data_IF_597469700866
#
_entry.id   IF_597469700866
#
_cell.length_a   1.000
_cell.length_b   1.000
_cell.length_c   1.000
_cell.angle_alpha   90.00
_cell.angle_beta   90.00
_cell.angle_gamma   90.00
#
_symmetry.space_group_name_H-M   'P 1'
#
loop_
_entity.id
_entity.type
_entity.pdbx_description
1 polymer ?
#
# COMPACT_ATOMS: atom_id res chain seq x y z
N UNK A 1 18.41 -4.42 -21.50
CA UNK A 1 16.62 -4.06 -21.38
C UNK A 1 16.92 -3.62 -19.94
N UNK A 2 16.10 -2.60 -19.69
CA UNK A 2 15.44 -2.02 -18.40
C UNK A 2 14.68 -3.23 -17.35
N UNK A 3 15.24 -3.72 -16.06
CA UNK A 3 14.93 -4.59 -15.72
C UNK A 3 13.30 -4.27 -15.16
N UNK A 4 12.30 -4.56 -15.44
CA UNK A 4 11.42 -4.34 -15.24
C UNK A 4 10.59 -4.81 -14.15
N UNK A 5 11.68 -6.49 -13.63
CA UNK A 5 10.47 -7.29 -12.70
C UNK A 5 11.52 -6.41 -11.45
N UNK A 6 12.85 -5.49 -11.47
CA UNK A 6 13.04 -5.06 -10.20
C UNK A 6 12.11 -4.09 -9.94
N UNK A 7 11.28 -3.17 -10.80
CA UNK A 7 10.36 -1.81 -10.82
C UNK A 7 9.06 -2.31 -10.48
N UNK A 8 8.87 -3.55 -10.47
CA UNK A 8 7.30 -4.19 -9.58
C UNK A 8 7.30 -4.00 -8.17
N UNK A 9 8.81 -3.82 -7.69
CA UNK A 9 8.45 -3.62 -5.99
C UNK A 9 8.42 -2.14 -5.44
N UNK A 10 9.01 -1.14 -5.87
CA UNK A 10 8.40 0.27 -6.08
C UNK A 10 7.02 0.17 -5.98
N UNK A 11 6.58 -0.45 -7.21
CA UNK A 11 5.06 -0.09 -7.38
C UNK A 11 4.60 -0.15 -6.77
N UNK A 12 4.54 -1.62 -6.33
CA UNK A 12 3.89 -2.72 -5.32
C UNK A 12 3.86 -1.62 -3.78
N UNK A 13 5.03 -1.24 -3.82
CA UNK A 13 5.37 -0.25 -2.25
C UNK A 13 3.56 1.21 -2.71
N UNK A 14 4.37 1.76 -3.66
CA UNK A 14 3.12 2.61 -3.82
C UNK A 14 1.68 2.46 -3.97
N UNK A 15 1.03 1.64 -4.56
CA UNK A 15 0.13 0.66 -4.12
C UNK A 15 -0.42 0.33 -2.57
N UNK A 16 0.89 -0.18 -2.06
CA UNK A 16 0.17 -0.01 -0.56
C UNK A 16 0.67 1.41 0.09
N UNK A 17 0.96 2.19 -0.77
CA UNK A 17 0.64 3.54 0.33
C UNK A 17 -0.33 4.34 -0.23
N UNK A 18 -1.04 4.00 -1.22
CA UNK A 18 -2.47 4.79 -1.74
C UNK A 18 -3.73 4.72 -0.43
N UNK A 19 -4.13 3.68 -0.17
CA UNK A 19 -5.11 3.29 0.95
C UNK A 19 -5.08 4.27 2.25
N UNK A 20 -3.79 4.46 2.72
CA UNK A 20 -3.32 5.39 3.67
C UNK A 20 -3.28 6.72 3.11
N UNK A 21 -3.10 7.22 2.20
CA UNK A 21 -3.01 8.16 1.75
C UNK A 21 -4.99 8.83 1.65
N UNK A 22 -5.72 7.86 1.16
CA UNK A 22 -7.37 8.10 1.39
C UNK A 22 -7.55 8.46 2.36
N UNK A 23 -7.34 7.53 3.77
CA UNK A 23 -7.92 7.45 4.80
C UNK A 23 -7.39 8.76 5.42
N UNK A 24 -6.61 9.66 5.31
CA UNK A 24 -6.26 10.35 5.80
C UNK A 24 -6.53 11.64 5.61
N UNK A 25 -6.80 11.81 3.96
CA UNK A 25 -7.75 12.52 3.41
C UNK A 25 -8.88 12.81 4.00
N UNK A 26 -9.43 11.35 3.65
CA UNK A 26 -11.15 11.04 4.45
C UNK A 26 -11.10 11.87 5.63
N UNK A 27 -10.02 11.72 6.67
CA UNK A 27 -10.60 11.96 8.14
C UNK A 27 -10.00 13.77 8.25
N UNK A 28 -9.02 14.13 7.42
CA UNK A 28 -8.70 15.15 7.45
C UNK A 28 -10.41 16.32 6.72
N UNK A 29 -10.66 15.93 6.07
CA UNK A 29 -12.05 16.42 5.41
C UNK A 29 -13.32 15.89 6.03
N UNK A 30 -13.40 15.79 7.03
CA UNK A 30 -14.52 15.18 8.33
C UNK A 30 -14.04 15.93 9.95
N UNK A 31 -12.76 15.97 9.94
CA UNK A 31 -12.18 16.33 10.93
C UNK A 31 -12.00 18.07 11.03
N UNK A 32 -12.50 18.45 9.92
CA UNK A 32 -12.00 20.03 9.92
C UNK A 32 -10.71 20.27 9.84
N UNK A 33 -9.99 19.33 8.70
CA UNK A 33 -8.14 19.27 8.30
C UNK A 33 -7.68 19.44 9.09
N UNK A 34 -8.10 18.66 10.72
CA UNK A 34 -7.12 18.00 12.14
C UNK A 34 -6.84 17.09 12.03
N UNK A 35 -5.47 16.49 11.96
CA UNK A 35 -5.49 15.34 11.74
C UNK A 35 -4.06 15.61 12.58
N UNK A 36 -3.95 14.30 13.52
CA UNK A 36 -2.44 14.23 14.51
C UNK A 36 -1.52 13.85 13.77
N UNK A 37 -0.50 13.92 13.08
CA UNK A 37 0.53 13.11 12.47
C UNK A 37 1.10 12.48 13.80
N UNK A 38 1.67 13.63 14.78
CA UNK A 38 2.33 13.70 16.32
C UNK A 38 1.86 11.94 16.65
N UNK A 39 0.97 12.02 16.80
CA UNK A 39 0.15 10.32 17.46
C UNK A 39 -1.02 9.90 16.57
N UNK A 40 -0.93 9.48 15.05
CA UNK A 40 -2.16 9.39 14.40
C UNK A 40 -2.60 8.06 15.15
N UNK A 41 -1.95 6.89 15.55
CA UNK A 41 -2.31 5.51 16.22
C UNK A 41 -2.44 5.61 17.88
N UNK A 42 -2.77 7.06 18.48
CA UNK A 42 -2.73 6.95 20.10
C UNK A 42 -4.26 6.50 20.33
N UNK A 43 -4.82 5.58 21.17
CA UNK A 43 -6.13 5.04 21.48
C UNK A 43 -6.80 6.73 21.68
N UNK A 44 -6.45 7.83 22.53
CA UNK A 44 -7.26 9.17 22.36
C UNK A 44 -7.57 10.01 21.08
N UNK A 45 -6.77 9.52 20.48
CA UNK A 45 -6.47 10.24 18.61
C UNK A 45 -7.86 8.84 18.65
N UNK A 46 -7.71 8.14 18.15
CA UNK A 46 -9.14 6.87 18.29
C UNK A 46 -10.47 7.64 18.64
N UNK A 47 -10.35 7.91 19.81
CA UNK A 47 -11.15 7.84 20.30
C UNK A 47 -12.25 9.14 20.00
N UNK A 48 -11.09 10.48 19.93
CA UNK A 48 -11.69 11.88 19.61
C UNK A 48 -12.21 11.83 17.76
N UNK A 49 -11.83 10.60 17.33
CA UNK A 49 -12.13 10.57 15.80
C UNK A 49 -13.32 10.47 15.88
N UNK A 50 -13.53 8.82 16.49
CA UNK A 50 -15.05 8.52 16.78
C UNK A 50 -16.26 9.14 17.34
N UNK A 51 -15.91 10.19 17.97
CA UNK A 51 -16.93 11.29 18.50
C UNK A 51 -16.85 12.82 17.66
N UNK A 52 -15.93 12.63 16.80
CA UNK A 52 -15.94 13.95 15.91
C UNK A 52 -16.27 13.76 14.03
N UNK A 53 -16.17 12.36 13.52
CA UNK A 53 -16.43 12.09 12.51
C UNK A 53 -17.44 11.14 12.79
N UNK A 54 -18.49 11.38 10.99
CA UNK A 54 -19.33 10.44 11.26
C UNK A 54 -19.53 8.69 11.27
N UNK A 55 -20.18 7.85 11.69
CA UNK A 55 -20.11 6.44 11.64
C UNK A 55 -19.48 5.62 10.22
N UNK A 56 -20.12 5.96 9.33
CA UNK A 56 -19.79 5.55 7.80
C UNK A 56 -18.52 5.91 7.24
N UNK A 57 -17.69 7.23 7.70
CA UNK A 57 -16.40 8.09 7.12
C UNK A 57 -16.02 6.93 8.00
N UNK A 58 -15.71 6.84 9.35
CA UNK A 58 -15.01 6.10 9.99
C UNK A 58 -14.88 4.77 9.46
N UNK A 59 -15.88 4.25 9.01
CA UNK A 59 -16.07 2.65 8.62
C UNK A 59 -15.21 2.72 7.45
N UNK A 60 -15.02 3.82 6.34
CA UNK A 60 -14.42 3.66 5.16
C UNK A 60 -12.93 4.04 5.62
N UNK A 61 -12.47 4.39 6.53
CA UNK A 61 -11.04 5.18 7.25
C UNK A 61 -10.49 3.77 7.79
N UNK A 62 -11.66 2.94 8.61
CA UNK A 62 -10.99 2.17 9.16
C UNK A 62 -10.57 0.90 8.17
N UNK A 63 -11.36 0.16 7.09
CA UNK A 63 -11.44 -0.99 6.09
C UNK A 63 -9.95 -0.02 5.11
N UNK A 64 -9.44 1.22 4.77
CA UNK A 64 -8.45 2.07 4.05
C UNK A 64 -6.94 1.64 4.96
N UNK A 65 -7.20 1.67 6.28
CA UNK A 65 -5.83 1.57 6.85
C UNK A 65 -5.64 -0.26 7.04
N UNK A 66 -6.49 -0.73 7.36
CA UNK A 66 -6.44 -2.50 7.11
C UNK A 66 -5.89 -2.60 5.72
N UNK A 67 -6.44 -2.17 4.98
CA UNK A 67 -5.55 -2.51 3.52
C UNK A 67 -4.37 -1.79 3.37
N UNK A 68 -4.09 -0.81 3.67
CA UNK A 68 -2.51 -0.30 4.28
C UNK A 68 -1.55 -1.23 4.70
N UNK A 69 -2.22 -1.63 6.06
CA UNK A 69 -1.33 -2.60 7.03
C UNK A 69 -1.09 -4.01 6.53
N UNK A 70 -2.44 -4.60 5.77
CA UNK A 70 -2.25 -6.14 4.63
C UNK A 70 -1.34 -5.84 3.78
N UNK A 71 -1.30 -4.24 2.99
CA UNK A 71 -0.17 -4.25 1.50
C UNK A 71 1.13 -4.31 1.86
N UNK A 72 1.26 -3.47 3.66
CA UNK A 72 2.80 -3.54 3.93
C UNK A 72 3.43 -5.16 4.60
N UNK A 73 2.13 -6.20 5.14
CA UNK A 73 2.77 -7.04 5.57
C UNK A 73 2.98 -7.99 4.60
N UNK A 74 2.33 -7.89 3.63
CA UNK A 74 2.60 -9.06 2.11
C UNK A 74 3.70 -8.31 1.46
N UNK A 75 3.89 -6.97 1.70
CA UNK A 75 5.34 -6.49 0.65
C UNK A 75 6.47 -6.83 0.49
N UNK A 76 7.02 -7.79 2.05
CA UNK A 76 8.13 -8.14 1.91
C UNK A 76 8.17 -9.75 1.00
N UNK A 77 7.09 -10.40 1.20
CA UNK A 77 6.87 -11.70 0.58
C UNK A 77 6.66 -11.17 -0.77
N UNK A 78 6.16 -10.35 -1.58
CA UNK A 78 6.19 -10.07 -3.08
C UNK A 78 7.37 -9.47 -3.59
N UNK A 79 8.46 -8.87 -2.67
CA UNK A 79 9.81 -8.93 -2.80
C UNK A 79 10.62 -9.72 -3.01
N UNK A 80 10.55 -10.43 -1.82
CA UNK A 80 11.41 -12.12 -2.04
C UNK A 80 11.20 -12.88 -3.40
N UNK A 81 9.77 -12.61 -3.56
CA UNK A 81 9.38 -13.89 -4.57
C UNK A 81 9.59 -13.33 -5.91
N UNK A 82 9.91 -12.01 -6.26
CA UNK A 82 10.49 -11.39 -7.06
C UNK A 82 12.09 -11.25 -7.94
N UNK A 83 12.56 -11.24 -6.22
CA UNK A 83 14.17 -12.05 -6.02
C UNK A 83 14.45 -12.99 -6.22
N UNK A 84 13.53 -14.36 -6.08
CA UNK A 84 13.51 -15.51 -6.13
C UNK A 84 13.59 -15.80 -7.98
N UNK A 85 12.53 -15.03 -8.32
CA UNK A 85 11.90 -15.01 -9.93
C UNK A 85 13.13 -14.75 -10.70
N UNK A 86 13.34 -13.49 -10.28
CA UNK A 86 14.98 -13.07 -11.03
C UNK A 86 16.43 -14.03 -10.62
N UNK A 87 16.40 -14.90 -9.93
CA UNK A 87 17.52 -15.40 -9.41
C UNK A 87 17.12 -16.93 -10.45
N UNK A 88 15.77 -16.84 -10.23
CA UNK A 88 15.76 -18.11 -10.94
C UNK A 88 15.28 -18.04 -12.40
N UNK A 89 16.13 -17.22 -13.14
CA UNK A 89 16.35 -16.83 -14.75
C UNK A 89 14.76 -16.65 -15.51
N UNK A 90 13.29 -16.52 -14.60
CA UNK A 90 11.94 -16.90 -15.22
C UNK A 90 11.52 -15.71 -16.13
N UNK A 91 12.41 -14.64 -16.04
CA UNK A 91 12.15 -13.46 -16.86
C UNK A 91 12.48 -13.70 -18.11
N UNK A 92 13.54 -13.95 -18.23
CA UNK A 92 14.61 -14.74 -19.53
C UNK A 92 13.95 -15.89 -20.56
N UNK A 93 13.22 -17.02 -19.79
CA UNK A 93 12.04 -18.23 -19.99
C UNK A 93 10.83 -17.61 -20.77
N UNK A 94 10.38 -16.62 -20.39
CA UNK A 94 9.32 -15.57 -20.86
C UNK A 94 9.73 -14.75 -22.16
N UNK A 95 10.65 -14.63 -21.57
CA UNK A 95 10.95 -14.38 -23.45
C UNK A 95 11.18 -14.75 -24.38
N UNK A 96 12.29 -16.12 -24.04
CA UNK A 96 12.03 -17.00 -25.29
C UNK A 96 11.34 -17.76 -25.56
N UNK A 97 10.37 -18.04 -24.65
CA UNK A 97 9.37 -18.47 -24.82
C UNK A 97 8.24 -17.93 -26.04
N UNK A 98 8.36 -16.91 -26.04
CA UNK A 98 7.57 -15.50 -26.75
C UNK A 98 8.27 -15.48 -28.08
N UNK A 99 9.43 -16.39 -28.75
CA UNK A 99 9.70 -15.98 -29.95
C UNK A 99 10.33 -14.90 -30.38
N UNK A 100 11.21 -14.30 -29.57
CA UNK A 100 11.61 -12.46 -29.72
C UNK A 100 12.83 -13.18 -30.20
N UNK A 101 13.50 -13.88 -31.00
CA UNK A 101 14.52 -13.97 -31.48
C UNK A 101 14.51 -13.10 -32.74
N UNK A 102 15.21 -12.11 -32.98
CA UNK A 102 15.65 -11.58 -33.90
C UNK A 102 16.60 -10.05 -33.40
#
# INVERSE_FOLDING_TARGET
>A
MPNYSLLSIPAMWLTAQVPHAYAVNLVKRANNNRFDNANSKGSAFQASLKTAVPAATLARYERAEAAHRNGMENLPFFAAAVLAAKWAGVEEELCEDRGVGG
#
